data_IF_797778507578
#
_entry.id   IF_797778507578
#
_cell.length_a   1.000
_cell.length_b   1.000
_cell.length_c   1.000
_cell.angle_alpha   90.00
_cell.angle_beta   90.00
_cell.angle_gamma   90.00
#
_symmetry.space_group_name_H-M   'P 1'
#
loop_
_entity.id
_entity.type
_entity.pdbx_description
1 polymer ?
#
# COMPACT_ATOMS: atom_id res chain seq x y z
N UNK A 1 7.23 10.90 13.02
CA UNK A 1 8.30 9.50 12.95
C UNK A 1 8.53 9.80 11.46
N UNK A 2 9.81 9.29 10.89
CA UNK A 2 9.53 9.77 9.35
C UNK A 2 9.46 8.82 8.23
N UNK A 3 9.53 8.56 7.29
CA UNK A 3 9.15 8.20 6.48
C UNK A 3 10.84 7.13 6.05
N UNK A 4 10.71 5.54 6.05
CA UNK A 4 11.66 5.10 5.50
C UNK A 4 11.77 5.28 4.01
N UNK A 5 13.41 4.75 3.64
CA UNK A 5 13.35 4.83 2.15
C UNK A 5 12.86 3.28 1.71
N UNK A 6 11.76 3.15 0.64
CA UNK A 6 10.70 2.22 0.16
C UNK A 6 9.45 2.57 0.69
N UNK A 7 8.68 1.11 0.70
CA UNK A 7 7.29 1.55 1.20
C UNK A 7 7.02 1.28 2.51
N UNK A 8 6.50 1.77 2.95
CA UNK A 8 5.40 2.42 4.49
C UNK A 8 4.20 1.96 4.40
N UNK A 9 3.84 1.01 4.84
CA UNK A 9 2.53 0.95 5.34
C UNK A 9 1.69 1.36 6.57
N UNK A 10 0.71 2.33 6.35
CA UNK A 10 0.36 3.02 7.74
C UNK A 10 -1.23 3.32 7.55
N UNK A 11 -1.99 3.61 8.74
CA UNK A 11 -3.17 3.62 8.91
C UNK A 11 -3.23 5.17 9.10
N UNK A 12 -2.44 6.07 9.77
CA UNK A 12 -2.37 7.23 9.91
C UNK A 12 -0.93 7.95 8.99
N UNK A 13 -1.37 8.93 8.61
CA UNK A 13 -0.23 9.58 7.66
C UNK A 13 0.85 10.01 8.78
N UNK A 14 2.05 10.00 8.38
CA UNK A 14 3.08 9.58 9.46
C UNK A 14 3.80 10.54 9.12
N UNK A 15 3.83 11.85 7.97
CA UNK A 15 4.80 12.60 7.76
C UNK A 15 4.20 13.29 6.40
N UNK A 16 4.16 14.75 6.30
CA UNK A 16 3.71 15.11 5.06
C UNK A 16 4.62 15.25 3.64
N UNK A 17 3.73 14.57 2.94
CA UNK A 17 4.51 14.44 1.35
C UNK A 17 4.32 16.09 0.55
N UNK A 18 5.45 15.94 -1.27
CA UNK A 18 5.29 16.72 -1.74
C UNK A 18 3.83 16.25 -2.85
N UNK A 19 3.45 15.25 -2.89
CA UNK A 19 2.75 14.83 -3.98
C UNK A 19 1.97 14.12 -2.83
N UNK A 20 0.46 13.85 -3.58
CA UNK A 20 -0.87 12.72 -2.89
C UNK A 20 -1.29 12.08 -4.05
N UNK A 21 -1.10 11.02 -3.85
CA UNK A 21 -2.28 10.29 -5.26
C UNK A 21 -2.88 8.97 -4.40
N UNK A 22 -4.69 9.29 -5.45
CA UNK A 22 -5.05 7.79 -4.76
C UNK A 22 -4.12 6.65 -6.13
N UNK A 23 -4.60 5.46 -5.04
CA UNK A 23 -3.90 4.61 -5.99
C UNK A 23 -3.83 4.45 -7.24
N UNK A 24 -5.00 4.39 -7.75
CA UNK A 24 -5.29 3.79 -9.01
C UNK A 24 -4.39 4.68 -9.85
N UNK A 25 -4.48 6.16 -9.59
CA UNK A 25 -3.55 7.44 -9.82
C UNK A 25 -1.95 7.05 -9.94
N UNK A 26 -1.76 6.60 -9.08
CA UNK A 26 -0.34 6.08 -8.83
C UNK A 26 0.43 5.07 -9.52
N UNK A 27 -0.76 3.69 -9.71
CA UNK A 27 -0.17 2.70 -10.84
C UNK A 27 -0.07 3.06 -11.91
N UNK A 28 -1.47 3.75 -12.54
CA UNK A 28 -1.62 4.51 -14.09
C UNK A 28 -0.36 5.49 -14.58
N UNK A 29 0.33 6.46 -13.62
CA UNK A 29 1.92 7.41 -13.31
C UNK A 29 3.00 6.10 -14.10
N UNK A 30 3.15 4.80 -12.52
CA UNK A 30 3.66 3.92 -13.46
C UNK A 30 3.92 3.54 -14.47
N UNK A 31 3.12 2.34 -14.95
CA UNK A 31 2.17 1.97 -16.10
C UNK A 31 2.78 2.55 -17.12
N UNK A 32 2.88 4.05 -17.04
CA UNK A 32 2.96 4.86 -18.33
C UNK A 32 4.55 5.42 -18.13
N UNK A 33 5.42 5.05 -17.37
CA UNK A 33 6.98 5.17 -16.99
C UNK A 33 7.33 6.74 -16.67
N UNK A 34 5.61 7.12 -15.99
CA UNK A 34 5.75 8.35 -15.29
C UNK A 34 6.89 8.66 -13.82
N UNK A 35 7.71 9.63 -13.44
CA UNK A 35 8.65 10.09 -12.35
C UNK A 35 8.08 10.28 -10.97
N UNK A 36 8.06 9.55 -10.33
CA UNK A 36 7.64 10.15 -8.93
C UNK A 36 8.65 10.58 -8.01
N UNK A 37 7.69 11.80 -7.26
CA UNK A 37 8.70 12.59 -6.60
C UNK A 37 9.51 11.94 -5.18
N UNK A 38 10.43 12.30 -4.72
CA UNK A 38 11.39 11.57 -4.02
C UNK A 38 10.28 11.02 -2.47
N UNK A 39 9.06 11.99 -2.00
CA UNK A 39 7.98 11.82 -0.83
C UNK A 39 6.88 11.73 -1.55
N UNK A 40 6.08 10.77 -1.57
CA UNK A 40 4.76 10.49 -2.01
C UNK A 40 3.70 9.98 -1.07
N UNK A 41 2.89 10.19 -0.97
CA UNK A 41 1.32 9.68 -0.29
C UNK A 41 0.76 9.34 -1.22
N UNK A 42 0.38 7.87 -1.24
CA UNK A 42 -0.81 7.07 -1.72
C UNK A 42 -1.80 6.71 -0.56
N UNK A 43 -3.02 6.94 -1.42
CA UNK A 43 -4.29 6.58 -0.54
C UNK A 43 -5.43 5.62 -1.07
N UNK A 44 -6.26 4.98 -0.56
CA UNK A 44 -7.42 4.26 -0.85
C UNK A 44 -6.46 2.82 -2.30
N UNK A 45 -5.37 2.29 -1.45
CA UNK A 45 -5.13 1.14 -1.77
C UNK A 45 -6.52 -0.34 -2.02
N UNK A 46 -6.90 -0.22 -0.42
CA UNK A 46 -7.89 -0.71 0.19
C UNK A 46 -9.30 -0.79 -0.89
N UNK A 47 -9.79 0.58 -0.91
CA UNK A 47 -11.09 0.74 -2.34
C UNK A 47 -10.37 0.20 -3.68
N UNK A 48 -9.28 0.21 -4.06
CA UNK A 48 -9.07 -0.10 -5.52
C UNK A 48 -9.18 -1.67 -5.29
N UNK A 49 -8.40 -2.20 -4.21
CA UNK A 49 -8.61 -3.68 -4.29
C UNK A 49 -9.77 -4.55 -3.59
N UNK A 50 -10.34 -3.61 -3.30
CA UNK A 50 -12.10 -4.04 -3.02
C UNK A 50 -13.12 -3.74 -3.72
N UNK A 51 -13.05 -3.08 -4.68
CA UNK A 51 -13.62 -3.14 -5.94
C UNK A 51 -13.19 -4.15 -6.91
N UNK A 52 -12.05 -4.49 -6.86
CA UNK A 52 -11.76 -5.81 -7.91
C UNK A 52 -12.80 -7.28 -7.55
N UNK A 53 -13.23 -7.82 -8.03
CA UNK A 53 -13.95 -9.02 -7.91
C UNK A 53 -13.14 -9.88 -6.94
N UNK A 54 -13.51 -10.47 -6.10
CA UNK A 54 -12.89 -11.10 -5.27
C UNK A 54 -12.17 -12.95 -6.19
N UNK A 55 -12.73 -13.04 -7.05
CA UNK A 55 -12.21 -14.36 -7.69
C UNK A 55 -11.19 -13.81 -8.32
N UNK A 56 -10.59 -12.33 -9.13
CA UNK A 56 -9.71 -11.83 -9.64
C UNK A 56 -8.92 -11.17 -9.11
N UNK A 57 -9.02 -11.03 -7.51
CA UNK A 57 -8.31 -10.23 -6.56
C UNK A 57 -6.90 -10.53 -6.88
N UNK A 58 -6.59 -11.75 -6.71
CA UNK A 58 -5.03 -12.19 -6.67
C UNK A 58 -4.64 -12.18 -7.96
N UNK A 59 -5.44 -11.99 -8.72
CA UNK A 59 -4.70 -11.45 -10.67
C UNK A 59 -4.22 -10.48 -10.67
N UNK A 60 -5.31 -9.31 -10.03
CA UNK A 60 -5.11 -8.09 -10.26
C UNK A 60 -3.83 -7.42 -9.00
N UNK A 61 -3.48 -8.04 -7.81
CA UNK A 61 -2.62 -7.79 -6.89
C UNK A 61 -1.24 -7.83 -7.51
N UNK A 62 -1.14 -9.40 -8.55
CA UNK A 62 0.19 -9.94 -9.02
C UNK A 62 0.26 -9.04 -10.53
N UNK A 63 -0.63 -8.46 -11.29
CA UNK A 63 -0.59 -6.87 -12.47
C UNK A 63 0.03 -5.92 -11.34
N UNK A 64 -0.44 -5.18 -10.19
CA UNK A 64 0.10 -4.06 -9.66
C UNK A 64 1.37 -4.68 -8.94
N UNK A 65 1.62 -5.47 -8.73
CA UNK A 65 3.32 -6.06 -8.24
C UNK A 65 4.09 -5.96 -9.21
N UNK A 66 3.50 -6.24 -10.44
CA UNK A 66 4.15 -6.74 -11.61
C UNK A 66 4.47 -5.06 -11.88
N UNK A 67 3.66 -4.53 -12.14
CA UNK A 67 3.86 -3.04 -12.40
C UNK A 67 5.04 -2.23 -11.66
N UNK A 68 4.76 -2.67 -9.74
CA UNK A 68 6.12 -1.90 -8.81
C UNK A 68 7.45 -2.31 -9.83
N UNK A 69 7.24 -3.90 -9.78
CA UNK A 69 8.38 -4.76 -10.19
C UNK A 69 9.53 -3.70 -11.28
N UNK A 70 8.33 -3.73 -12.28
CA UNK A 70 9.00 -2.61 -13.42
C UNK A 70 9.38 -1.61 -13.62
N UNK A 71 8.50 -0.83 -12.90
CA UNK A 71 8.68 0.74 -12.39
C UNK A 71 10.49 0.76 -11.78
N UNK A 72 10.49 -0.26 -11.47
CA UNK A 72 12.18 -0.41 -10.77
C UNK A 72 12.43 -0.28 -9.01
N UNK A 73 11.51 -1.04 -8.80
CA UNK A 73 11.91 -1.13 -6.82
C UNK A 73 12.75 -0.02 -6.72
N UNK A 74 12.70 1.09 -6.64
CA UNK A 74 13.24 2.17 -5.83
C UNK A 74 14.63 2.23 -5.57
N UNK A 75 15.48 2.12 -6.51
CA UNK A 75 16.80 2.03 -6.83
C UNK A 75 17.74 3.71 -6.24
N UNK A 76 16.66 4.15 -5.15
CA UNK A 76 16.81 5.51 -4.72
C UNK A 76 16.17 6.21 -3.86
N UNK A 77 16.31 7.12 -2.96
CA UNK A 77 16.24 7.07 -1.57
C UNK A 77 14.87 7.66 -1.59
N UNK A 78 13.76 6.96 -1.88
CA UNK A 78 12.27 7.56 -2.51
C UNK A 78 11.89 6.96 -1.21
N UNK A 79 10.45 7.91 -0.51
CA UNK A 79 10.03 6.97 0.75
C UNK A 79 8.51 7.18 0.27
N UNK A 80 7.50 6.23 0.26
CA UNK A 80 6.28 6.51 -0.28
C UNK A 80 5.56 5.46 1.12
N UNK A 81 4.66 6.23 1.30
CA UNK A 81 3.70 5.68 2.25
C UNK A 81 2.22 5.35 1.55
N UNK A 82 1.87 4.34 2.11
CA UNK A 82 0.61 3.28 1.98
C UNK A 82 -0.14 3.84 2.61
N UNK A 83 -1.15 4.97 2.54
CA UNK A 83 -2.43 5.61 4.11
C UNK A 83 -3.77 4.47 3.29
N UNK A 84 -3.99 3.85 4.89
CA UNK A 84 -5.20 3.06 4.83
C UNK A 84 -6.25 3.27 5.76
N UNK A 85 -7.68 3.31 5.23
CA UNK A 85 -8.21 3.33 6.11
C UNK A 85 -9.27 2.14 6.11
N UNK A 86 -8.36 1.20 7.32
CA UNK A 86 -8.64 0.05 7.95
C UNK A 86 -7.61 -0.57 8.96
N UNK A 87 -7.67 -1.29 9.45
CA UNK A 87 -6.36 -1.89 10.56
C UNK A 87 -5.54 -3.07 9.53
N UNK A 88 -4.55 -2.39 9.71
CA UNK A 88 -3.13 -3.46 9.19
C UNK A 88 -3.17 -4.57 10.39
N UNK A 89 -3.20 -5.68 9.88
CA UNK A 89 -3.19 -6.97 10.16
C UNK A 89 -2.12 -8.21 9.92
N UNK A 90 -0.68 -8.29 10.56
CA UNK A 90 0.24 -9.15 10.26
C UNK A 90 -0.18 -10.24 10.82
N UNK A 91 -0.96 -11.45 9.69
CA UNK A 91 -1.02 -12.66 10.17
C UNK A 91 -0.15 -13.63 8.88
N UNK A 92 -0.44 -14.17 8.07
CA UNK A 92 0.55 -14.98 6.77
C UNK A 92 1.22 -13.39 6.19
N UNK A 93 0.82 -12.76 5.31
CA UNK A 93 1.12 -11.88 4.50
C UNK A 93 0.33 -10.54 5.05
N UNK A 94 1.06 -9.46 4.99
CA UNK A 94 0.20 -8.50 5.31
C UNK A 94 -1.21 -7.89 4.77
N UNK A 95 -2.09 -7.87 5.38
CA UNK A 95 -3.77 -7.46 5.41
C UNK A 95 -4.23 -6.33 5.70
N UNK A 96 -4.86 -6.21 5.15
CA UNK A 96 -5.71 -4.97 5.56
C UNK A 96 -7.30 -5.41 5.61
N UNK A 97 -7.37 -5.07 7.07
CA UNK A 97 -9.00 -5.09 7.47
C UNK A 97 -9.94 -3.99 7.13
N UNK A 98 -10.72 -4.05 6.75
CA UNK A 98 -11.78 -3.22 6.14
C UNK A 98 -13.23 -3.47 6.43
N UNK A 99 -14.15 -2.38 6.95
CA UNK A 99 -15.69 -2.97 7.33
C UNK A 99 -16.40 -2.23 6.28
N UNK A 100 -16.83 -2.80 5.33
CA UNK A 100 -17.68 -2.75 4.35
C UNK A 100 -19.17 -3.63 4.53
N UNK A 101 -20.43 -2.81 4.68
CA UNK A 101 -21.89 -3.35 4.56
C UNK A 101 -21.72 -4.00 6.14
N UNK A 102 -21.28 -3.80 6.69
CA UNK A 102 -21.45 -4.63 8.19
C UNK A 102 -20.08 -6.09 7.82
N UNK A 103 -19.95 -6.24 6.58
CA UNK A 103 -18.71 -7.75 7.23
C UNK A 103 -16.84 -6.85 7.36
N UNK A 104 -16.64 -7.66 7.66
CA UNK A 104 -14.66 -7.43 7.72
C UNK A 104 -14.40 -8.30 6.71
N UNK A 105 -13.29 -7.37 5.49
CA UNK A 105 -12.86 -7.75 4.63
C UNK A 105 -11.50 -7.88 4.88
N UNK A 106 -10.61 -8.87 4.06
CA UNK A 106 -9.40 -8.57 4.21
C UNK A 106 -8.80 -8.59 3.16
N UNK A 107 -7.92 -8.04 3.03
CA UNK A 107 -7.56 -7.83 1.58
C UNK A 107 -5.83 -8.02 1.58
N UNK A 108 -5.25 -8.84 0.63
CA UNK A 108 -4.12 -8.93 0.88
C UNK A 108 -2.76 -8.43 0.37
N UNK A 109 -2.50 -7.08 1.11
CA UNK A 109 -1.85 -6.09 0.53
C UNK A 109 -0.19 -6.23 0.86
N UNK A 110 -0.15 -7.09 1.74
CA UNK A 110 1.62 -7.94 1.70
C UNK A 110 2.21 -8.39 0.21
N UNK A 111 1.47 -8.97 -0.62
CA UNK A 111 1.52 -9.54 -1.43
C UNK A 111 1.68 -8.95 -3.38
N UNK A 112 1.27 -7.61 -2.69
CA UNK A 112 1.78 -6.43 -4.12
C UNK A 112 2.93 -5.95 -3.51
N UNK A 113 3.44 -5.86 -2.87
CA UNK A 113 5.07 -5.45 -2.63
C UNK A 113 6.15 -6.45 -2.73
N UNK A 114 7.21 -6.37 -3.73
CA UNK A 114 8.17 -6.96 -4.30
C UNK A 114 9.43 -7.55 -2.84
N UNK A 115 9.35 -6.26 -2.18
CA UNK A 115 10.43 -6.10 -1.12
C UNK A 115 9.52 -5.67 -0.06
N UNK A 116 9.39 -6.70 1.15
CA UNK A 116 9.35 -6.46 2.44
C UNK A 116 8.83 -4.87 2.79
N UNK A 117 7.36 -4.25 2.98
CA UNK A 117 7.41 -3.10 3.57
C UNK A 117 7.48 -2.76 4.76
N UNK A 118 7.84 -1.83 5.54
CA UNK A 118 7.34 -1.86 6.41
C UNK A 118 6.00 -0.90 7.07
N UNK A 119 5.43 -1.44 8.10
CA UNK A 119 4.74 -1.39 8.78
C UNK A 119 5.42 -0.33 9.55
N UNK A 120 4.89 1.07 9.36
CA UNK A 120 4.99 1.86 10.51
C UNK A 120 3.73 2.55 11.29
N UNK A 121 3.36 1.60 12.67
CA UNK A 121 2.14 1.87 13.29
C UNK A 121 2.31 3.45 13.75
N UNK A 122 1.26 4.40 13.58
CA UNK A 122 1.24 5.65 14.95
C UNK A 122 0.82 5.37 16.11
N UNK A 123 1.88 4.09 16.76
CA UNK A 123 1.54 3.71 18.18
C UNK A 123 0.25 2.88 18.53
N UNK A 124 -0.42 2.12 17.75
CA UNK A 124 -0.94 1.23 18.13
C UNK A 124 0.09 -0.49 17.75
N UNK A 125 0.47 -0.69 18.92
CA UNK A 125 0.66 -1.95 19.11
C UNK A 125 -0.43 -3.02 19.07
N UNK A 126 -0.48 -4.11 17.92
CA UNK A 126 -1.65 -5.22 18.02
C UNK A 126 -0.85 -5.87 19.05
N UNK A 127 -0.80 -6.07 20.03
CA UNK A 127 -0.60 -7.20 21.18
C UNK A 127 -0.47 -8.75 20.48
N UNK A 128 0.50 -9.51 19.94
CA UNK A 128 0.97 -10.79 20.23
C UNK A 128 -0.04 -11.35 21.17
N UNK A 129 -0.78 -12.07 21.21
CA UNK A 129 -1.11 -13.03 22.45
C UNK A 129 -1.05 -14.56 21.74
#
# INVERSE_FOLDING_TARGET
MSLNAGYNLVTDRIEDTEEELPALAFFRRLANNGTLPPRLTVTRLEDLLYETDEEERDEAVRELRDVLRESGSFRGPKAIQFVFDGDLVDDDVFSVRIERGGDAIYLPVGNLFVEEPRVVEAGHAVARK
#
